data_IF_906169571198
#
_entry.id   IF_906169571198
#
_cell.length_a   1.000
_cell.length_b   1.000
_cell.length_c   1.000
_cell.angle_alpha   90.00
_cell.angle_beta   90.00
_cell.angle_gamma   90.00
#
_symmetry.space_group_name_H-M   'P 1'
#
loop_
_entity.id
_entity.type
_entity.pdbx_description
1 polymer ?
#
# COMPACT_ATOMS: atom_id res chain seq x y z
N UNK A 1 1.57 -42.17 -1.07
CA UNK A 1 -0.14 -41.89 0.10
C UNK A 1 0.12 -40.32 0.03
N UNK A 2 -0.69 -39.29 0.09
CA UNK A 2 0.02 -37.53 0.07
C UNK A 2 -0.32 -37.25 1.85
N UNK A 3 0.71 -36.81 2.15
CA UNK A 3 0.95 -36.43 3.75
C UNK A 3 -0.10 -35.04 3.70
N UNK A 4 -0.53 -34.55 4.65
CA UNK A 4 -1.16 -33.31 4.99
C UNK A 4 -0.55 -33.18 6.57
N UNK A 5 -0.11 -31.59 6.63
CA UNK A 5 0.58 -31.30 7.68
C UNK A 5 -0.03 -30.30 8.35
N UNK A 6 -0.77 -30.03 9.53
CA UNK A 6 -1.90 -29.23 9.67
C UNK A 6 -1.40 -28.35 11.06
N UNK A 7 -1.40 -27.49 11.29
CA UNK A 7 -0.43 -26.66 12.09
C UNK A 7 -2.10 -25.73 13.33
N UNK A 8 -1.96 -26.36 14.61
CA UNK A 8 -2.61 -26.09 15.22
C UNK A 8 -1.79 -25.33 16.46
N UNK A 9 -2.82 -24.18 17.11
CA UNK A 9 -1.66 -23.62 18.24
C UNK A 9 -2.00 -24.33 19.58
N UNK A 10 -1.39 -24.27 20.52
CA UNK A 10 -0.82 -24.98 21.58
C UNK A 10 -1.82 -25.51 22.48
N UNK A 11 -2.49 -23.98 22.83
CA UNK A 11 -3.88 -24.50 23.15
C UNK A 11 -4.89 -25.33 23.06
N UNK A 12 -4.91 -25.17 21.73
CA UNK A 12 -6.28 -26.11 21.16
C UNK A 12 -5.65 -27.53 20.80
N UNK A 13 -4.24 -28.04 21.09
CA UNK A 13 -3.62 -29.07 20.65
C UNK A 13 -3.78 -29.79 22.06
N UNK A 14 -3.72 -29.20 23.38
CA UNK A 14 -3.74 -29.51 24.26
C UNK A 14 -5.40 -29.80 24.90
N UNK A 15 -6.02 -29.31 24.29
CA UNK A 15 -8.00 -29.35 24.79
C UNK A 15 -8.00 -30.86 23.61
N UNK A 16 -7.36 -31.10 22.84
CA UNK A 16 -8.05 -31.73 21.72
C UNK A 16 -6.89 -33.38 22.45
N UNK A 17 -5.88 -33.30 22.72
CA UNK A 17 -4.91 -34.10 23.29
C UNK A 17 -6.06 -34.49 24.89
N UNK A 18 -6.21 -33.67 25.40
CA UNK A 18 -7.40 -34.12 26.84
C UNK A 18 -8.79 -34.79 26.32
N UNK A 19 -9.36 -34.10 25.30
CA UNK A 19 -10.52 -34.63 25.41
C UNK A 19 -10.18 -36.19 24.52
N UNK A 20 -8.78 -36.63 23.89
CA UNK A 20 -9.11 -38.16 23.60
C UNK A 20 -8.73 -38.44 24.65
N UNK A 21 -8.05 -38.58 25.80
CA UNK A 21 -7.87 -39.70 26.59
C UNK A 21 -7.13 -40.72 26.39
N UNK A 22 -7.69 -41.88 26.63
CA UNK A 22 -7.32 -43.27 26.49
C UNK A 22 -6.89 -43.83 24.73
N UNK A 23 -7.59 -43.05 23.90
CA UNK A 23 -7.77 -43.42 22.59
C UNK A 23 -6.37 -43.09 21.47
N UNK A 24 -6.67 -44.46 20.89
CA UNK A 24 -5.54 -43.99 19.72
C UNK A 24 -5.35 -42.77 19.09
N UNK A 25 -4.13 -42.04 19.12
CA UNK A 25 -4.04 -41.09 18.22
C UNK A 25 -4.72 -40.91 16.79
N UNK A 26 -4.23 -41.36 15.95
CA UNK A 26 -4.52 -41.69 14.93
C UNK A 26 -5.91 -42.26 14.31
N UNK A 27 -6.46 -42.63 15.15
CA UNK A 27 -7.96 -42.98 15.23
C UNK A 27 -9.11 -41.88 16.14
N UNK A 28 -8.49 -40.97 16.81
CA UNK A 28 -9.38 -40.25 17.28
C UNK A 28 -9.48 -38.62 16.17
N UNK A 29 -8.24 -38.35 15.72
CA UNK A 29 -8.11 -37.52 14.35
C UNK A 29 -8.69 -37.54 13.42
N UNK A 30 -8.80 -39.61 13.39
CA UNK A 30 -9.53 -39.56 11.84
C UNK A 30 -10.82 -39.16 12.16
N UNK A 31 -11.62 -40.08 13.21
CA UNK A 31 -12.77 -39.56 13.26
C UNK A 31 -13.37 -37.77 13.61
N UNK A 32 -12.60 -37.42 14.29
CA UNK A 32 -12.73 -35.83 14.13
C UNK A 32 -12.95 -35.35 12.85
N UNK A 33 -12.00 -35.55 12.10
CA UNK A 33 -12.18 -35.12 10.40
C UNK A 33 -13.42 -35.49 10.02
N UNK A 34 -13.60 -36.81 9.60
CA UNK A 34 -14.40 -37.35 9.35
C UNK A 34 -16.48 -37.26 9.57
N UNK A 35 -15.98 -36.94 10.96
CA UNK A 35 -17.47 -35.82 11.59
C UNK A 35 -17.30 -34.79 11.33
N UNK A 36 -16.42 -34.36 11.03
CA UNK A 36 -16.87 -32.42 10.48
C UNK A 36 -17.05 -32.56 8.92
N UNK A 37 -16.18 -33.50 8.45
CA UNK A 37 -16.51 -33.33 6.71
C UNK A 37 -18.40 -34.06 6.21
N UNK A 38 -18.55 -35.15 7.29
CA UNK A 38 -20.00 -35.46 7.08
C UNK A 38 -20.81 -34.22 7.93
N UNK A 39 -20.36 -33.79 8.94
CA UNK A 39 -21.39 -32.79 9.30
C UNK A 39 -21.27 -31.64 8.25
N UNK A 40 -20.57 -31.66 7.56
CA UNK A 40 -20.07 -30.04 6.36
C UNK A 40 -20.77 -30.50 5.52
N UNK A 41 -20.96 -31.97 4.91
CA UNK A 41 -22.07 -31.98 4.11
C UNK A 41 -23.33 -32.22 4.27
N UNK A 42 -23.53 -32.28 5.11
CA UNK A 42 -25.13 -32.31 5.70
C UNK A 42 -25.37 -30.94 5.75
N UNK A 43 -24.83 -29.74 6.44
CA UNK A 43 -25.08 -28.52 6.75
C UNK A 43 -24.88 -27.53 5.75
N UNK A 44 -23.81 -28.05 4.34
CA UNK A 44 -23.19 -27.23 3.45
C UNK A 44 -24.97 -27.46 2.35
N UNK A 45 -25.66 -27.83 2.35
CA UNK A 45 -27.19 -28.06 1.25
C UNK A 45 -28.52 -27.04 1.89
N UNK A 46 -28.04 -26.98 2.88
CA UNK A 46 -29.34 -26.16 3.66
C UNK A 46 -28.78 -24.12 4.07
N UNK A 47 -27.78 -23.76 3.61
CA UNK A 47 -27.73 -22.54 4.56
C UNK A 47 -27.11 -21.80 3.04
N UNK A 48 -27.65 -20.78 2.77
CA UNK A 48 -27.41 -19.80 2.12
C UNK A 48 -26.01 -19.32 2.20
N UNK A 49 -25.44 -18.55 0.90
CA UNK A 49 -23.77 -17.73 1.10
C UNK A 49 -23.93 -16.62 2.39
N UNK A 50 -25.07 -16.36 2.72
CA UNK A 50 -24.85 -14.97 2.96
C UNK A 50 -23.97 -14.87 4.20
N UNK A 51 -23.77 -16.08 5.24
CA UNK A 51 -23.05 -15.51 6.66
C UNK A 51 -21.65 -15.84 6.81
N UNK A 52 -21.27 -15.61 5.26
CA UNK A 52 -19.56 -15.24 5.13
C UNK A 52 -19.50 -13.40 5.62
N UNK A 53 -20.56 -12.75 4.36
CA UNK A 53 -20.29 -11.46 4.43
C UNK A 53 -20.68 -10.49 5.31
N UNK A 54 -21.50 -11.26 6.56
CA UNK A 54 -21.96 -10.74 7.73
C UNK A 54 -20.87 -10.65 8.87
N UNK A 55 -19.58 -11.13 8.37
CA UNK A 55 -18.40 -11.65 9.67
C UNK A 55 -17.98 -10.55 9.90
N UNK A 56 -17.73 -9.93 10.97
CA UNK A 56 -17.18 -8.77 11.85
C UNK A 56 -16.57 -8.59 11.01
N UNK A 57 -14.88 -9.66 10.58
CA UNK A 57 -13.75 -9.73 9.85
C UNK A 57 -13.89 -8.65 8.51
N UNK A 58 -14.48 -9.23 7.91
CA UNK A 58 -15.25 -9.22 6.68
C UNK A 58 -15.85 -7.57 6.52
N UNK A 59 -16.16 -6.90 7.22
CA UNK A 59 -16.62 -5.73 7.34
C UNK A 59 -15.63 -4.95 7.44
N UNK A 60 -14.67 -5.22 8.65
CA UNK A 60 -13.10 -4.70 8.77
C UNK A 60 -12.36 -4.87 7.44
N UNK A 61 -12.25 -5.47 7.19
CA UNK A 61 -11.86 -5.55 5.68
C UNK A 61 -12.14 -4.60 4.88
N UNK A 62 -13.26 -4.88 4.66
CA UNK A 62 -14.05 -4.05 3.72
C UNK A 62 -13.65 -2.03 4.09
N UNK A 63 -14.19 -1.78 4.96
CA UNK A 63 -13.69 -0.61 5.66
C UNK A 63 -12.25 -0.27 5.62
N UNK A 64 -11.47 -1.19 5.57
CA UNK A 64 -10.33 -0.55 5.89
C UNK A 64 -9.74 -0.76 4.30
N UNK A 65 -10.16 -1.53 3.19
CA UNK A 65 -9.96 -0.99 1.81
C UNK A 65 -10.21 -0.16 1.00
N UNK A 66 -11.41 0.43 1.96
CA UNK A 66 -12.01 1.86 1.54
C UNK A 66 -11.19 2.72 1.72
N UNK A 67 -10.69 3.06 2.91
CA UNK A 67 -10.08 4.10 3.69
C UNK A 67 -8.73 3.88 3.02
N UNK A 68 -8.02 2.87 2.36
CA UNK A 68 -6.91 2.91 1.69
C UNK A 68 -6.97 3.46 0.22
N UNK A 69 -8.38 3.38 -0.10
CA UNK A 69 -8.76 3.77 -1.29
C UNK A 69 -9.03 5.23 -1.36
N UNK A 70 -9.63 5.41 -0.78
CA UNK A 70 -9.71 7.53 -0.10
C UNK A 70 -8.28 7.89 -0.01
N UNK A 71 -7.60 7.47 0.55
CA UNK A 71 -5.89 7.67 0.83
C UNK A 71 -5.36 7.72 -0.21
N UNK A 72 -5.53 6.75 -1.47
CA UNK A 72 -4.76 7.04 -2.49
C UNK A 72 -5.56 7.51 -3.45
N UNK A 73 -6.83 7.78 -3.78
CA UNK A 73 -7.30 8.70 -4.56
C UNK A 73 -6.94 10.18 -4.00
N UNK A 74 -6.94 10.56 -2.63
CA UNK A 74 -6.47 11.74 -2.12
C UNK A 74 -4.82 12.16 -2.54
N UNK A 75 -4.02 11.15 -2.63
CA UNK A 75 -2.76 10.80 -3.07
C UNK A 75 -2.50 11.18 -3.92
N UNK A 76 -3.16 10.66 -4.92
CA UNK A 76 -3.05 11.15 -6.61
C UNK A 76 -3.16 12.17 -6.74
N UNK A 77 -4.27 13.47 -5.91
CA UNK A 77 -4.69 14.65 -5.93
C UNK A 77 -4.04 15.17 -5.85
N UNK A 78 -3.12 15.01 -4.71
CA UNK A 78 -2.11 15.58 -4.07
C UNK A 78 -0.94 15.73 -5.15
N UNK A 79 -0.78 14.64 -5.87
CA UNK A 79 0.84 14.54 -7.07
C UNK A 79 0.07 14.98 -8.02
N UNK A 80 -1.16 15.47 -9.12
CA UNK A 80 -1.31 16.42 -9.78
C UNK A 80 -1.54 17.91 -9.29
N UNK A 81 -1.74 18.18 -8.11
CA UNK A 81 -1.63 19.54 -7.41
C UNK A 81 0.26 19.56 -7.60
N UNK A 82 1.02 19.26 -7.26
CA UNK A 82 2.32 19.57 -6.90
C UNK A 82 2.57 19.09 -8.39
N UNK A 83 2.70 18.93 -9.19
CA UNK A 83 2.99 18.76 -10.43
C UNK A 83 2.64 20.06 -11.49
N UNK A 84 1.48 20.67 -11.24
CA UNK A 84 1.10 21.83 -11.50
C UNK A 84 1.84 22.67 -10.87
N UNK A 85 1.69 22.65 -9.67
CA UNK A 85 3.22 23.52 -8.91
C UNK A 85 4.24 23.71 -9.30
N UNK A 86 4.61 22.49 -9.74
CA UNK A 86 6.10 22.76 -10.51
C UNK A 86 6.38 23.29 -11.96
N UNK A 87 5.43 22.87 -12.37
CA UNK A 87 4.99 23.74 -13.90
C UNK A 87 4.91 25.23 -13.96
N UNK A 88 4.51 25.73 -12.91
CA UNK A 88 4.13 27.33 -12.39
C UNK A 88 5.37 27.67 -11.59
N UNK A 89 6.37 26.96 -11.22
CA UNK A 89 7.37 28.01 -10.74
C UNK A 89 8.17 27.36 -11.82
N UNK A 90 8.37 26.35 -12.91
CA UNK A 90 9.38 25.84 -13.80
C UNK A 90 9.30 27.52 -15.07
N UNK A 91 7.72 28.08 -15.05
CA UNK A 91 7.59 28.92 -16.03
C UNK A 91 8.01 30.62 -15.80
N UNK A 92 7.63 30.33 -13.86
CA UNK A 92 7.85 31.82 -13.30
C UNK A 92 9.53 31.75 -13.62
N UNK A 93 10.20 30.43 -13.08
CA UNK A 93 12.15 30.84 -13.43
C UNK A 93 12.27 31.12 -14.73
N UNK A 94 11.44 30.03 -15.76
CA UNK A 94 11.71 30.51 -17.20
C UNK A 94 11.99 32.38 -17.37
N UNK A 95 10.63 32.88 -17.10
CA UNK A 95 10.63 34.24 -16.79
C UNK A 95 11.52 35.00 -16.68
N UNK A 96 11.77 35.40 -15.39
CA UNK A 96 12.58 35.62 -14.20
C UNK A 96 14.24 35.59 -15.29
N UNK A 97 15.09 33.83 -15.55
CA UNK A 97 15.80 34.04 -16.70
C UNK A 97 15.93 35.50 -17.93
N UNK A 98 14.82 35.08 -18.30
CA UNK A 98 14.56 36.18 -19.86
C UNK A 98 14.44 37.84 -19.21
N UNK A 99 13.78 38.21 -18.03
CA UNK A 99 14.30 39.22 -17.80
C UNK A 99 15.40 39.81 -17.55
N UNK A 100 16.39 38.61 -16.55
CA UNK A 100 17.69 39.04 -16.83
C UNK A 100 18.64 39.05 -17.55
N UNK A 101 18.33 38.22 -18.52
CA UNK A 101 19.06 38.16 -19.98
C UNK A 101 19.17 39.92 -20.45
N UNK A 102 17.48 39.98 -20.52
CA UNK A 102 17.38 41.23 -21.32
C UNK A 102 17.74 42.52 -20.70
N UNK A 103 17.37 42.63 -19.86
CA UNK A 103 18.42 43.39 -18.44
C UNK A 103 20.23 43.48 -18.80
N UNK A 104 20.54 42.24 -18.38
CA UNK A 104 21.82 42.19 -18.40
C UNK A 104 22.53 42.54 -19.76
N UNK A 105 21.84 42.37 -20.95
CA UNK A 105 22.29 42.62 -22.33
C UNK A 105 21.85 44.34 -22.75
N UNK A 106 20.75 44.95 -21.81
CA UNK A 106 20.82 46.19 -21.90
C UNK A 106 21.99 47.12 -21.08
N UNK A 107 22.58 46.56 -19.76
CA UNK A 107 23.52 47.03 -19.11
C UNK A 107 24.84 46.49 -20.06
N UNK A 108 25.50 45.85 -20.64
CA UNK A 108 26.26 45.60 -21.15
C UNK A 108 26.67 46.42 -22.41
N UNK A 109 25.18 46.77 -23.05
CA UNK A 109 25.69 47.72 -24.21
C UNK A 109 25.94 49.57 -23.62
N UNK A 110 24.94 49.96 -22.09
CA UNK A 110 25.43 50.61 -21.67
C UNK A 110 26.52 51.18 -20.77
N UNK A 111 27.47 49.84 -20.16
CA UNK A 111 28.46 49.97 -19.97
C UNK A 111 29.97 49.98 -20.99
N UNK A 112 30.52 51.16 -20.57
CA UNK A 112 31.80 51.50 -21.44
C UNK A 112 33.14 50.27 -21.74
N UNK A 113 33.53 50.13 -22.82
CA UNK A 113 34.12 48.35 -22.42
C UNK A 113 35.31 48.61 -21.36
N UNK A 114 35.49 47.54 -20.84
CA UNK A 114 36.17 47.68 -19.50
C UNK A 114 37.84 47.65 -20.32
N UNK A 115 37.94 49.45 -19.38
CA UNK A 115 39.37 49.75 -19.81
C UNK A 115 40.31 49.06 -19.06
N UNK A 116 41.12 48.44 -20.12
CA UNK A 116 41.98 47.54 -19.74
C UNK A 116 43.65 48.50 -19.05
N UNK A 117 43.39 48.50 -17.70
CA UNK A 117 44.30 49.49 -16.58
C UNK A 117 45.43 48.63 -16.84
N UNK A 118 45.96 48.05 -17.44
CA UNK A 118 47.36 47.42 -17.63
C UNK A 118 47.59 47.45 -18.95
N UNK A 119 47.25 48.23 -19.55
CA UNK A 119 48.05 49.17 -21.03
C UNK A 119 48.26 50.18 -20.99
N UNK A 120 48.12 50.37 -19.54
CA UNK A 120 48.51 52.28 -19.29
C UNK A 120 50.13 52.10 -18.70
N UNK A 121 50.80 50.25 -18.45
CA UNK A 121 51.63 50.03 -17.93
C UNK A 121 52.84 49.47 -18.46
N UNK A 122 52.63 49.88 -20.30
CA UNK A 122 53.87 49.30 -21.13
C UNK A 122 54.04 50.77 -21.66
#
# INVERSE_FOLDING_TARGET
MKTITIRVDEAIFQQIEARRGEASKSDFYRNILIEYISNKSENALNKPEDDLESSEYVLNIRKENETLRTDASHKDAMLVLKDDRIKDLQNQLGFLQFEYQKLSNQLYKLLPEPRKWWMFWK
#
